data_IF_100956234567
#
_entry.id   IF_100956234567
#
_cell.length_a   1.000
_cell.length_b   1.000
_cell.length_c   1.000
_cell.angle_alpha   90.00
_cell.angle_beta   90.00
_cell.angle_gamma   90.00
#
_symmetry.space_group_name_H-M   'P 1'
#
loop_
_entity.id
_entity.type
_entity.pdbx_description
1 polymer ?
#
# COMPACT_ATOMS: atom_id res chain seq x y z
N UNK A 1 -3.85 -7.96 20.72
CA UNK A 1 -3.00 -7.44 19.87
C UNK A 1 -3.46 -5.80 19.08
N UNK A 2 -2.62 -4.71 19.58
CA UNK A 2 -3.38 -3.53 19.27
C UNK A 2 -2.67 -3.19 17.76
N UNK A 3 -3.65 -2.89 17.01
CA UNK A 3 -3.30 -2.54 15.39
C UNK A 3 -3.02 -1.16 15.84
N UNK A 4 -1.89 -0.95 14.98
CA UNK A 4 -1.10 0.61 15.49
C UNK A 4 -1.61 1.19 14.22
N UNK A 5 -2.94 1.64 13.77
CA UNK A 5 -3.05 2.37 12.42
C UNK A 5 -2.69 3.64 12.98
N UNK A 6 -1.45 4.24 12.97
CA UNK A 6 -0.97 5.84 12.70
C UNK A 6 -1.17 6.35 11.81
N UNK A 7 -2.43 6.67 11.58
CA UNK A 7 -3.09 7.61 10.46
C UNK A 7 -3.17 8.82 10.78
N UNK A 8 -2.58 10.12 11.75
CA UNK A 8 -3.00 11.61 12.07
C UNK A 8 -2.23 12.33 11.67
N UNK A 9 -2.55 13.43 10.76
CA UNK A 9 -1.68 14.14 10.21
C UNK A 9 -0.64 15.23 11.41
N UNK A 10 -1.38 14.97 12.48
CA UNK A 10 -0.58 15.68 13.89
C UNK A 10 0.05 15.16 14.53
N UNK A 11 0.57 13.83 14.24
CA UNK A 11 1.21 13.50 15.70
C UNK A 11 2.57 13.26 14.72
N UNK A 12 3.52 13.62 16.31
CA UNK A 12 4.92 14.08 15.96
C UNK A 12 5.60 12.13 15.64
N UNK A 13 6.06 12.86 14.30
CA UNK A 13 6.99 12.11 13.35
C UNK A 13 7.83 11.24 14.82
N UNK A 14 7.67 9.75 14.83
CA UNK A 14 8.94 9.12 15.52
C UNK A 14 10.23 8.98 14.48
N UNK A 15 11.57 9.10 15.20
CA UNK A 15 12.55 8.94 14.07
C UNK A 15 12.69 7.30 13.84
N UNK A 16 12.54 6.84 12.82
CA UNK A 16 13.03 5.68 12.46
C UNK A 16 13.85 5.12 12.97
N UNK A 17 13.76 3.53 13.12
CA UNK A 17 14.40 2.94 13.51
C UNK A 17 16.15 2.66 12.74
N UNK A 18 17.21 2.53 13.00
CA UNK A 18 18.04 2.37 11.63
C UNK A 18 17.74 0.94 11.05
N UNK A 19 17.13 0.16 11.58
CA UNK A 19 16.66 -1.47 10.71
C UNK A 19 15.84 -0.81 9.91
N UNK A 20 14.92 0.10 10.12
CA UNK A 20 13.91 0.43 8.91
C UNK A 20 14.30 1.49 8.14
N UNK A 21 15.78 1.80 8.68
CA UNK A 21 16.56 2.77 7.18
C UNK A 21 16.97 2.51 6.47
N UNK A 22 17.44 0.96 6.90
CA UNK A 22 18.11 0.04 5.86
C UNK A 22 17.42 -0.75 4.86
N UNK A 23 16.05 -1.22 5.56
CA UNK A 23 15.10 -2.06 4.77
C UNK A 23 14.60 -0.90 3.67
N UNK A 24 14.40 0.42 4.02
CA UNK A 24 13.93 1.45 3.36
C UNK A 24 14.93 1.84 1.68
N UNK A 25 15.81 1.87 2.79
CA UNK A 25 17.43 1.48 1.65
C UNK A 25 17.54 0.35 0.18
N UNK A 26 17.21 -0.84 0.42
CA UNK A 26 16.87 -2.01 0.26
C UNK A 26 15.42 -1.93 -0.73
N UNK A 27 14.68 -1.79 -0.12
CA UNK A 27 13.75 -1.12 -1.23
C UNK A 27 13.48 -0.64 -2.31
N UNK A 28 14.24 0.98 -1.87
CA UNK A 28 14.96 1.71 -2.62
C UNK A 28 15.38 0.85 -4.17
N UNK A 29 16.60 0.16 -3.77
CA UNK A 29 17.52 -0.41 -4.41
C UNK A 29 16.69 -1.45 -5.35
N UNK A 30 15.52 -2.53 -5.16
CA UNK A 30 15.00 -3.03 -5.93
C UNK A 30 14.18 -2.82 -6.27
N UNK A 31 13.31 -1.21 -6.38
CA UNK A 31 12.75 -0.64 -6.97
C UNK A 31 13.33 0.21 -8.06
N UNK A 32 14.64 0.24 -8.10
CA UNK A 32 15.60 1.00 -8.99
C UNK A 32 16.10 -0.22 -10.33
N UNK A 33 16.55 -1.22 -9.65
CA UNK A 33 16.57 -2.31 -10.33
C UNK A 33 15.83 -2.78 -10.70
N UNK A 34 14.08 -2.92 -10.46
CA UNK A 34 13.07 -3.42 -11.44
C UNK A 34 12.88 -2.94 -12.75
N UNK A 35 12.39 -3.27 -13.94
CA UNK A 35 11.92 -2.69 -15.05
C UNK A 35 11.06 -2.32 -14.68
N UNK A 36 10.33 -0.77 -15.32
CA UNK A 36 9.17 -0.85 -15.18
C UNK A 36 8.01 -1.71 -15.98
N UNK A 37 7.14 -2.68 -15.14
CA UNK A 37 6.40 -3.41 -15.90
C UNK A 37 5.26 -2.17 -16.70
N UNK A 38 5.09 -1.96 -17.76
CA UNK A 38 3.95 -1.60 -18.04
C UNK A 38 2.67 -2.26 -18.33
N UNK A 39 2.11 -2.32 -17.18
CA UNK A 39 0.41 -2.33 -17.08
C UNK A 39 -0.40 -1.95 -17.71
N UNK A 40 -1.01 -2.08 -18.58
CA UNK A 40 -2.01 -1.06 -19.06
C UNK A 40 -3.27 -0.45 -17.80
N UNK A 41 -3.00 0.76 -18.17
CA UNK A 41 -3.88 1.42 -17.17
C UNK A 41 -5.10 0.94 -16.82
N UNK A 42 -5.77 0.23 -15.52
CA UNK A 42 -6.97 0.11 -15.25
C UNK A 42 -7.88 1.49 -15.26
N UNK A 43 -9.12 1.01 -16.76
CA UNK A 43 -9.99 2.31 -16.86
C UNK A 43 -11.20 2.23 -16.36
N UNK A 44 -11.99 2.67 -15.71
CA UNK A 44 -12.88 2.65 -14.55
C UNK A 44 -13.05 1.78 -13.21
N UNK A 45 -11.57 0.73 -12.90
CA UNK A 45 -11.39 0.39 -11.78
C UNK A 45 -11.37 1.31 -10.63
N UNK A 46 -11.52 0.63 -9.87
CA UNK A 46 -11.85 1.28 -8.24
C UNK A 46 -10.53 1.52 -7.82
N UNK A 47 -9.10 1.41 -8.38
CA UNK A 47 -7.97 1.31 -8.28
C UNK A 47 -7.40 0.41 -7.07
N UNK A 48 -6.72 -0.12 -6.92
CA UNK A 48 -5.90 -1.53 -6.31
C UNK A 48 -5.74 -2.49 -7.24
N UNK A 49 -5.98 -3.80 -6.47
CA UNK A 49 -5.28 -4.98 -6.98
C UNK A 49 -6.79 -5.57 -6.92
N UNK A 50 -7.42 -6.14 -7.87
CA UNK A 50 -9.15 -6.68 -8.40
C UNK A 50 -9.43 -7.43 -7.51
N UNK A 51 -11.03 -7.15 -6.43
CA UNK A 51 -11.37 -7.60 -5.30
C UNK A 51 -11.85 -8.93 -5.62
N UNK A 52 -12.68 -9.46 -7.13
CA UNK A 52 -12.81 -10.76 -7.25
C UNK A 52 -11.49 -11.65 -7.11
N UNK A 53 -10.36 -11.32 -7.18
CA UNK A 53 -8.58 -11.90 -7.04
C UNK A 53 -8.64 -12.04 -5.38
N UNK A 54 -8.85 -10.88 -4.70
CA UNK A 54 -8.29 -10.46 -3.14
C UNK A 54 -9.39 -10.64 -2.32
N UNK A 55 -10.65 -10.98 -3.10
CA UNK A 55 -11.59 -10.66 -1.61
C UNK A 55 -12.30 -9.14 -1.08
N UNK A 56 -11.36 -8.08 -1.70
CA UNK A 56 -11.75 -6.83 -0.76
C UNK A 56 -12.62 -5.97 -1.57
N UNK A 57 -14.09 -6.62 -1.13
CA UNK A 57 -15.74 -6.41 -1.71
C UNK A 57 -15.66 -5.44 -0.59
N UNK A 58 -15.00 -5.08 0.28
CA UNK A 58 -15.49 -4.11 0.96
C UNK A 58 -15.19 -2.82 0.92
N UNK A 59 -15.89 -1.52 0.94
CA UNK A 59 -15.80 -0.28 0.84
C UNK A 59 -16.52 0.07 2.31
N UNK A 60 -15.62 0.98 3.48
CA UNK A 60 -16.09 1.55 4.68
C UNK A 60 -17.15 0.36 5.03
N UNK A 61 -16.85 -1.06 5.13
CA UNK A 61 -17.20 -1.93 5.77
C UNK A 61 -19.13 -2.29 5.14
N UNK A 62 -18.71 -1.76 3.69
CA UNK A 62 -20.12 -2.42 3.37
C UNK A 62 -19.71 -3.41 1.60
N UNK A 63 -19.84 -4.41 1.51
CA UNK A 63 -19.60 -4.98 0.28
C UNK A 63 -20.19 -4.58 -0.87
N UNK A 64 -19.94 -3.92 -1.57
CA UNK A 64 -20.11 -3.39 -2.97
C UNK A 64 -19.93 -4.11 -4.36
N UNK A 65 -21.04 -4.65 -4.72
CA UNK A 65 -20.66 -5.06 -6.53
C UNK A 65 -21.55 -3.89 -7.34
N UNK A 66 -20.91 -3.75 -8.19
CA UNK A 66 -21.38 -2.89 -9.00
C UNK A 66 -20.72 -1.05 -9.29
#
# INVERSE_FOLDING_TARGET
MQNDNDNSPDRPKRPLPPAALRALKEAEERRRAAEPQVMPTELGGRGGLDPARFGDWEIKGRAIDF
#
